data_IF_307274457519
#
_entry.id   IF_307274457519
#
_cell.length_a   1.000
_cell.length_b   1.000
_cell.length_c   1.000
_cell.angle_alpha   90.00
_cell.angle_beta   90.00
_cell.angle_gamma   90.00
#
_symmetry.space_group_name_H-M   'P 1'
#
loop_
_entity.id
_entity.type
_entity.pdbx_description
1 polymer ?
#
# COMPACT_ATOMS: atom_id res chain seq x y z
N UNK A 1 -59.43 25.86 -26.01
CA UNK A 1 -58.40 26.43 -26.40
C UNK A 1 -57.61 24.93 -26.30
N UNK A 2 -57.69 23.98 -27.12
CA UNK A 2 -56.75 23.68 -28.41
C UNK A 2 -55.00 24.43 -28.48
N UNK A 3 -54.38 23.86 -28.15
CA UNK A 3 -53.02 23.69 -28.72
C UNK A 3 -52.42 22.85 -28.09
N UNK A 4 -51.84 21.51 -28.16
CA UNK A 4 -51.14 20.95 -29.22
C UNK A 4 -49.24 21.66 -29.05
N UNK A 5 -48.61 20.31 -28.72
CA UNK A 5 -47.51 20.73 -28.67
C UNK A 5 -46.73 19.35 -28.57
N UNK A 6 -46.13 18.69 -30.17
CA UNK A 6 -45.72 17.43 -29.91
C UNK A 6 -43.94 17.93 -30.26
N UNK A 7 -43.32 17.01 -29.54
CA UNK A 7 -41.86 16.78 -29.97
C UNK A 7 -41.26 15.17 -29.49
N UNK A 8 -41.23 14.83 -30.27
CA UNK A 8 -40.69 12.87 -31.14
C UNK A 8 -39.20 13.54 -31.00
N UNK A 9 -38.71 13.34 -29.93
CA UNK A 9 -37.12 12.96 -30.25
C UNK A 9 -36.69 11.84 -30.44
N UNK A 10 -36.50 11.79 -32.06
CA UNK A 10 -35.77 10.86 -32.98
C UNK A 10 -34.40 10.89 -32.24
N UNK A 11 -34.05 9.60 -31.94
CA UNK A 11 -32.60 9.29 -31.93
C UNK A 11 -32.63 7.87 -32.84
N UNK A 12 -31.60 8.33 -34.14
CA UNK A 12 -31.28 8.04 -35.09
C UNK A 12 -30.46 6.46 -34.89
N UNK A 13 -30.52 5.41 -35.60
CA UNK A 13 -29.17 4.08 -35.68
C UNK A 13 -27.98 4.16 -36.01
N UNK A 14 -27.41 3.67 -34.89
CA UNK A 14 -25.91 3.09 -34.98
C UNK A 14 -25.16 2.79 -36.20
N UNK A 15 -24.26 3.66 -36.57
CA UNK A 15 -23.10 2.99 -37.47
C UNK A 15 -21.89 3.62 -37.24
N UNK A 16 -20.81 2.98 -36.64
CA UNK A 16 -19.55 2.07 -36.76
C UNK A 16 -18.62 2.71 -37.64
N UNK A 17 -17.24 2.36 -37.03
CA UNK A 17 -15.98 2.56 -37.75
C UNK A 17 -15.04 3.91 -37.19
N UNK A 18 -14.06 3.76 -36.85
CA UNK A 18 -13.29 4.89 -36.73
C UNK A 18 -12.44 4.69 -35.26
N UNK A 19 -11.27 3.45 -35.45
CA UNK A 19 -10.70 3.49 -34.35
C UNK A 19 -9.38 2.99 -34.73
N UNK A 20 -9.00 4.48 -35.00
CA UNK A 20 -7.02 4.37 -35.78
C UNK A 20 -6.81 4.68 -34.66
N UNK A 21 -6.06 3.18 -34.22
CA UNK A 21 -5.14 2.63 -33.36
C UNK A 21 -3.81 2.98 -34.33
N UNK A 22 -3.23 4.32 -33.86
CA UNK A 22 -1.60 4.72 -34.39
C UNK A 22 -1.20 3.81 -33.54
N UNK A 23 -0.47 2.87 -34.06
CA UNK A 23 0.35 1.86 -33.70
C UNK A 23 1.78 3.01 -33.98
N UNK A 24 1.75 3.33 -32.27
CA UNK A 24 3.37 3.49 -31.92
C UNK A 24 4.20 2.74 -32.49
N UNK A 25 4.98 2.11 -33.22
CA UNK A 25 6.06 1.24 -34.01
C UNK A 25 6.91 1.85 -33.43
N UNK A 26 7.80 2.46 -32.67
CA UNK A 26 9.18 2.48 -32.18
C UNK A 26 9.54 2.41 -30.83
N UNK A 27 10.75 1.36 -30.99
CA UNK A 27 11.20 0.52 -29.72
C UNK A 27 10.69 -0.50 -29.34
N UNK A 28 10.30 -1.58 -30.46
CA UNK A 28 11.24 -2.90 -30.23
C UNK A 28 12.58 -2.93 -29.58
N UNK A 29 13.15 -2.37 -28.39
CA UNK A 29 14.32 -2.86 -27.71
C UNK A 29 14.84 -4.14 -27.70
N UNK A 30 15.39 -4.79 -29.02
CA UNK A 30 16.05 -6.05 -29.31
C UNK A 30 16.13 -6.62 -28.14
N UNK A 31 15.29 -7.28 -27.59
CA UNK A 31 15.61 -8.00 -26.34
C UNK A 31 15.71 -9.42 -26.90
N UNK A 32 17.11 -9.15 -27.57
CA UNK A 32 17.80 -10.52 -27.70
C UNK A 32 17.96 -11.36 -26.55
N UNK A 33 17.30 -12.43 -26.28
CA UNK A 33 17.45 -14.02 -25.53
C UNK A 33 18.33 -13.57 -24.51
N UNK A 34 18.49 -13.26 -23.34
CA UNK A 34 19.77 -12.90 -22.80
C UNK A 34 20.40 -14.51 -22.10
N UNK A 35 20.74 -15.40 -23.44
CA UNK A 35 21.05 -16.50 -22.64
C UNK A 35 22.64 -16.39 -21.56
N UNK A 36 21.68 -16.08 -20.60
CA UNK A 36 22.33 -15.79 -18.75
C UNK A 36 22.29 -17.56 -18.92
N UNK A 37 23.54 -17.80 -19.06
CA UNK A 37 23.79 -19.22 -17.68
C UNK A 37 23.78 -18.08 -16.80
N UNK A 38 22.32 -17.70 -16.08
CA UNK A 38 22.57 -17.54 -14.92
C UNK A 38 24.06 -18.15 -13.61
N UNK A 39 24.65 -16.92 -13.54
CA UNK A 39 26.11 -17.67 -12.74
C UNK A 39 26.02 -17.72 -11.61
N UNK A 40 24.80 -17.04 -10.79
CA UNK A 40 23.80 -17.25 -9.75
C UNK A 40 23.04 -18.58 -9.26
N UNK A 41 23.28 -19.68 -10.31
CA UNK A 41 22.43 -20.78 -10.46
C UNK A 41 23.07 -21.79 -9.40
N UNK A 42 23.09 -21.41 -8.51
CA UNK A 42 23.71 -22.11 -7.23
C UNK A 42 22.96 -23.69 -6.68
N UNK A 43 23.46 -24.61 -7.00
CA UNK A 43 22.51 -25.62 -6.69
C UNK A 43 21.70 -25.29 -5.54
N UNK A 44 20.75 -25.62 -4.94
CA UNK A 44 19.91 -25.71 -3.99
C UNK A 44 20.41 -26.02 -3.07
N UNK A 45 20.64 -24.86 -1.46
CA UNK A 45 21.79 -25.70 -0.82
C UNK A 45 20.65 -26.60 -0.15
N UNK A 46 21.31 -27.50 0.64
CA UNK A 46 20.41 -28.96 1.32
C UNK A 46 19.86 -28.16 2.36
N UNK A 47 18.59 -28.39 2.82
CA UNK A 47 17.82 -27.71 3.76
C UNK A 47 18.83 -28.09 5.20
N UNK A 48 19.25 -26.87 5.68
CA UNK A 48 19.90 -27.09 7.02
C UNK A 48 19.42 -27.42 7.90
N UNK A 49 19.63 -28.45 8.81
CA UNK A 49 18.88 -28.76 9.63
C UNK A 49 18.30 -27.72 11.16
N UNK A 50 16.73 -28.57 10.75
CA UNK A 50 16.01 -27.39 11.52
C UNK A 50 16.59 -27.09 12.87
N UNK A 51 17.51 -26.31 13.60
CA UNK A 51 17.25 -25.82 15.16
C UNK A 51 15.87 -26.33 15.52
N UNK A 52 16.42 -26.95 16.70
CA UNK A 52 14.58 -26.64 17.92
C UNK A 52 14.31 -25.32 17.51
N UNK A 53 13.09 -25.03 17.71
CA UNK A 53 12.41 -23.98 17.95
C UNK A 53 12.88 -23.45 20.06
N UNK A 54 13.02 -22.52 19.96
CA UNK A 54 13.40 -22.25 21.36
C UNK A 54 12.65 -22.31 22.11
N UNK A 55 12.60 -22.38 23.47
CA UNK A 55 11.41 -21.86 24.52
C UNK A 55 10.56 -20.58 23.99
N UNK A 56 8.87 -20.59 23.90
CA UNK A 56 8.11 -19.54 22.95
C UNK A 56 7.97 -18.65 24.27
N UNK A 57 8.61 -17.01 23.80
CA UNK A 57 8.04 -15.76 24.08
C UNK A 57 7.44 -15.83 24.99
N UNK A 58 7.42 -15.24 26.24
CA UNK A 58 6.30 -14.56 27.38
C UNK A 58 5.77 -13.82 26.92
N UNK A 59 4.30 -13.34 27.11
CA UNK A 59 3.25 -12.36 26.89
C UNK A 59 4.18 -10.69 26.97
N UNK A 60 4.67 -10.79 28.45
CA UNK A 60 5.75 -9.84 28.62
C UNK A 60 6.85 -9.26 28.21
N UNK A 61 7.59 -10.40 27.32
CA UNK A 61 8.68 -10.12 26.64
C UNK A 61 8.47 -9.63 25.17
N UNK A 62 7.50 -10.28 24.76
CA UNK A 62 6.54 -9.62 23.36
C UNK A 62 6.09 -7.85 23.77
N UNK A 63 5.43 -7.87 24.97
CA UNK A 63 4.76 -6.38 24.90
C UNK A 63 5.92 -5.75 25.46
N UNK A 64 7.12 -5.91 26.34
CA UNK A 64 8.64 -5.23 25.79
C UNK A 64 9.18 -5.30 24.95
N UNK A 65 9.07 -5.91 24.00
CA UNK A 65 9.51 -5.70 22.13
C UNK A 65 8.46 -4.48 21.96
N UNK A 66 7.57 -5.09 21.86
CA UNK A 66 6.88 -3.34 21.06
C UNK A 66 6.73 -2.56 21.69
N UNK A 67 6.99 -1.97 23.06
CA UNK A 67 7.27 -1.05 23.57
C UNK A 67 8.37 -0.43 23.24
N UNK A 68 9.68 -1.21 23.12
CA UNK A 68 10.91 -0.59 22.52
C UNK A 68 11.03 -0.37 21.33
N UNK A 69 10.29 -0.47 20.56
CA UNK A 69 9.93 -0.28 18.98
C UNK A 69 9.18 0.89 19.08
N UNK A 70 8.08 0.74 20.26
CA UNK A 70 7.51 2.29 19.44
C UNK A 70 7.81 3.46 20.56
N UNK A 71 9.21 3.21 21.18
CA UNK A 71 9.79 4.13 21.53
C UNK A 71 10.42 4.90 20.48
N UNK A 72 11.64 3.68 20.18
CA UNK A 72 12.59 3.86 19.40
C UNK A 72 11.97 4.44 17.75
N UNK A 73 11.00 3.98 17.47
CA UNK A 73 10.30 4.65 16.25
C UNK A 73 9.23 5.86 16.22
N UNK A 74 9.11 5.86 17.57
CA UNK A 74 8.33 7.25 17.91
C UNK A 74 9.14 8.83 17.71
N UNK A 75 10.65 8.38 18.08
CA UNK A 75 11.45 9.28 18.26
C UNK A 75 11.67 9.58 16.84
N UNK A 76 12.14 8.74 15.87
CA UNK A 76 11.76 8.94 14.50
C UNK A 76 10.73 9.53 13.52
N UNK A 77 9.55 9.05 13.70
CA UNK A 77 8.15 9.51 13.29
C UNK A 77 8.00 11.60 13.97
N UNK A 78 8.81 11.76 15.04
CA UNK A 78 9.06 13.52 14.97
C UNK A 78 10.14 14.26 14.75
N UNK A 79 10.90 13.29 13.70
CA UNK A 79 11.79 14.12 12.82
C UNK A 79 11.59 14.67 12.00
N UNK A 80 12.48 15.75 11.61
CA UNK A 80 11.94 16.63 10.80
C UNK A 80 12.32 16.40 8.95
N UNK A 81 12.73 15.49 8.75
CA UNK A 81 13.54 14.64 7.52
C UNK A 81 12.07 13.64 7.52
N UNK A 82 11.31 13.39 6.72
CA UNK A 82 10.77 12.99 5.65
C UNK A 82 11.09 11.63 5.61
N UNK A 83 12.08 11.39 5.40
CA UNK A 83 12.91 10.30 5.00
C UNK A 83 12.44 9.35 6.38
N UNK A 84 13.06 9.66 7.71
CA UNK A 84 13.33 9.04 8.66
C UNK A 84 11.48 8.59 9.21
N UNK A 85 10.84 9.46 8.75
CA UNK A 85 9.71 9.45 9.31
C UNK A 85 8.86 8.09 8.51
N UNK A 86 8.91 8.02 7.21
CA UNK A 86 8.59 6.87 6.27
C UNK A 86 9.31 5.57 6.50
N UNK A 87 10.44 6.22 7.21
CA UNK A 87 11.52 4.41 7.44
C UNK A 87 11.02 4.03 8.83
N UNK A 88 10.62 4.90 9.72
CA UNK A 88 10.10 4.74 10.95
C UNK A 88 8.72 3.70 10.67
N UNK A 89 7.69 4.36 9.86
CA UNK A 89 6.39 4.25 9.33
C UNK A 89 6.79 2.34 9.39
N UNK A 90 7.47 1.89 7.97
CA UNK A 90 7.81 0.69 7.47
C UNK A 90 8.19 -0.12 8.51
N UNK A 91 9.12 0.31 9.17
CA UNK A 91 9.66 -0.46 10.57
C UNK A 91 8.78 -1.02 11.21
N UNK A 92 7.64 -0.15 12.11
CA UNK A 92 6.54 -0.31 12.83
C UNK A 92 5.13 -1.21 11.88
N UNK A 93 5.40 -0.79 10.78
CA UNK A 93 4.06 -1.71 9.98
C UNK A 93 4.20 -3.19 10.12
N UNK A 94 4.67 -3.54 10.54
CA UNK A 94 5.18 -5.33 10.64
C UNK A 94 4.82 -5.89 12.00
N UNK A 95 4.54 -4.60 12.44
CA UNK A 95 3.76 -4.96 14.27
C UNK A 95 2.29 -4.74 14.33
N UNK A 96 1.34 -5.56 13.91
CA UNK A 96 0.27 -5.93 14.31
C UNK A 96 -0.68 -5.88 15.79
N UNK A 97 -0.64 -4.55 15.80
CA UNK A 97 -0.45 -4.49 17.88
C UNK A 97 -1.45 -3.10 17.79
N UNK A 98 -2.73 -2.97 18.63
CA UNK A 98 -3.59 -2.08 18.75
C UNK A 98 -2.82 -0.04 18.60
N UNK A 99 -1.83 -0.28 19.31
CA UNK A 99 -0.73 0.90 19.35
C UNK A 99 0.16 1.56 18.78
N UNK A 100 0.63 0.49 18.06
CA UNK A 100 0.85 0.56 16.79
C UNK A 100 -0.11 1.04 15.32
N UNK A 101 -1.31 0.27 15.51
CA UNK A 101 -2.07 0.59 14.14
C UNK A 101 -2.83 2.40 14.70
N UNK A 102 -2.62 2.37 15.91
CA UNK A 102 -3.22 4.01 16.60
C UNK A 102 -2.29 4.44 15.74
N UNK A 103 -0.87 4.81 16.26
CA UNK A 103 0.60 5.78 15.65
C UNK A 103 0.35 5.97 14.59
N UNK A 104 0.10 4.80 13.23
CA UNK A 104 -0.31 4.67 11.70
C UNK A 104 -1.46 5.80 11.28
N UNK A 105 -2.59 5.59 12.01
CA UNK A 105 -3.39 6.04 11.56
C UNK A 105 -3.55 7.47 12.27
N UNK A 106 -2.69 8.18 12.88
CA UNK A 106 -2.47 9.63 13.82
C UNK A 106 -1.81 9.89 12.58
N UNK A 107 -0.73 9.30 11.94
CA UNK A 107 0.58 9.74 11.18
C UNK A 107 -0.16 9.99 9.04
N UNK A 108 -1.09 8.71 9.44
CA UNK A 108 -1.91 9.38 8.15
C UNK A 108 -2.61 10.21 8.43
N UNK A 109 -3.24 10.34 9.08
CA UNK A 109 -3.91 12.16 9.29
C UNK A 109 -3.19 13.43 9.57
N UNK A 110 -2.07 12.96 10.44
CA UNK A 110 -1.68 14.84 10.70
C UNK A 110 -0.11 14.59 10.19
N UNK A 111 0.34 13.95 9.09
CA UNK A 111 2.04 14.04 8.78
C UNK A 111 1.65 15.28 7.97
N UNK A 112 2.62 16.18 7.93
CA UNK A 112 3.08 17.64 7.12
C UNK A 112 3.09 16.97 5.50
N UNK A 113 3.48 15.78 5.55
CA UNK A 113 4.68 15.44 4.13
C UNK A 113 3.13 14.08 3.68
N UNK A 114 2.38 14.40 2.11
CA UNK A 114 1.63 13.79 1.81
C UNK A 114 2.03 12.04 1.50
N UNK A 115 3.27 12.28 0.94
CA UNK A 115 3.74 10.92 1.04
C UNK A 115 3.83 9.79 2.47
N UNK A 116 4.26 10.79 3.49
CA UNK A 116 4.35 9.86 4.62
C UNK A 116 3.19 9.47 4.94
N UNK A 117 2.02 10.72 4.79
CA UNK A 117 0.83 9.81 5.50
C UNK A 117 0.43 8.49 4.49
N UNK A 118 0.96 8.47 2.51
CA UNK A 118 0.67 7.50 1.72
C UNK A 118 1.20 6.10 2.70
N UNK A 119 2.44 5.93 2.94
CA UNK A 119 3.31 4.86 4.06
C UNK A 119 2.24 4.73 5.08
N UNK A 120 2.04 5.38 6.14
CA UNK A 120 0.97 5.10 7.20
C UNK A 120 -0.46 4.43 6.45
N UNK A 121 -1.06 5.01 5.45
CA UNK A 121 -2.43 4.54 4.54
C UNK A 121 -2.23 2.69 3.71
N UNK A 122 -1.08 2.61 3.62
CA UNK A 122 -0.50 1.15 2.92
C UNK A 122 -0.40 0.49 3.89
N UNK A 123 0.72 0.94 4.79
CA UNK A 123 0.89 0.30 6.17
C UNK A 123 -0.32 -0.44 7.00
N UNK A 124 -1.37 0.59 6.76
CA UNK A 124 -2.77 0.06 7.70
C UNK A 124 -3.55 -0.94 6.64
N UNK A 125 -3.54 -1.00 5.16
CA UNK A 125 -3.75 -1.99 4.03
C UNK A 125 -3.61 -2.76 4.21
N UNK A 126 -2.49 -3.46 4.88
CA UNK A 126 -1.99 -5.03 5.70
C UNK A 126 -2.80 -5.31 6.38
N UNK A 127 -3.17 -4.83 7.17
CA UNK A 127 -3.69 -5.02 8.48
C UNK A 127 -4.85 -4.45 8.28
N UNK A 128 -6.03 -4.61 7.31
CA UNK A 128 -7.70 -5.00 7.10
C UNK A 128 -7.94 -5.94 7.69
N UNK A 129 -7.35 -6.62 7.67
CA UNK A 129 -8.33 -7.84 8.86
C UNK A 129 -8.20 -7.59 10.26
N UNK A 130 -7.37 -6.72 11.06
CA UNK A 130 -7.41 -6.54 12.16
C UNK A 130 -7.69 -4.99 12.86
N UNK A 131 -7.99 -4.04 11.39
CA UNK A 131 -8.81 -3.02 11.88
C UNK A 131 -10.25 -2.72 12.29
N UNK A 132 -10.50 -2.39 13.46
CA UNK A 132 -12.02 -2.35 13.48
C UNK A 132 -13.31 -1.31 12.40
N UNK A 133 -14.08 -2.06 12.12
CA UNK A 133 -15.47 -1.03 10.84
C UNK A 133 -15.28 0.27 11.24
N UNK A 134 -15.19 1.19 12.11
CA UNK A 134 -14.83 2.20 12.08
C UNK A 134 -13.46 2.91 11.52
N UNK A 135 -12.58 2.28 11.79
CA UNK A 135 -10.97 2.52 11.45
C UNK A 135 -10.99 2.32 10.21
N UNK A 136 -11.57 0.79 9.42
CA UNK A 136 -11.34 1.00 8.38
C UNK A 136 -12.15 1.70 7.15
N UNK A 137 -13.42 1.98 7.47
CA UNK A 137 -13.95 3.56 7.32
C UNK A 137 -13.29 4.52 7.22
N UNK A 138 -12.47 4.68 8.18
CA UNK A 138 -11.66 5.98 8.01
C UNK A 138 -10.69 6.19 7.27
N UNK A 139 -9.87 5.04 7.01
CA UNK A 139 -8.84 4.40 5.88
C UNK A 139 -9.08 4.72 4.70
N UNK A 140 -10.37 4.26 4.65
CA UNK A 140 -11.04 3.99 2.92
C UNK A 140 -11.33 5.93 2.68
N UNK A 141 -11.97 6.62 3.20
CA UNK A 141 -12.20 8.15 3.52
C UNK A 141 -10.85 8.59 2.84
N UNK A 142 -9.68 8.55 3.97
CA UNK A 142 -8.45 9.52 4.22
C UNK A 142 -7.77 8.98 2.79
N UNK A 143 -7.66 7.61 2.47
CA UNK A 143 -7.13 7.12 0.85
C UNK A 143 -7.95 8.06 0.05
N UNK A 144 -9.15 8.27 -0.24
CA UNK A 144 -10.16 9.17 -1.14
C UNK A 144 -9.70 11.06 -0.99
N UNK A 145 -9.40 11.21 0.21
CA UNK A 145 -9.37 12.29 0.49
C UNK A 145 -7.50 12.91 -0.17
N UNK A 146 -6.82 12.02 -0.54
CA UNK A 146 -5.69 11.88 -0.30
C UNK A 146 -5.42 11.83 -2.01
N UNK A 147 -5.92 11.09 -2.79
CA UNK A 147 -6.38 10.56 -4.31
C UNK A 147 -6.68 11.57 -5.57
N UNK A 148 -7.41 12.39 -4.52
CA UNK A 148 -7.81 14.04 -5.41
C UNK A 148 -6.79 14.74 -5.25
#
# INVERSE_FOLDING_TARGET
MRSHLPSRCRIVAVLLVGAAISAVAWAQDDWEPYDSEDPYSTPAAKPKPRVPAGKPSTPEQVDRMIKYYLDLFGKHLTSRDWIKRAMAIISISRIDEPRTTAKLIETMDNDRKTIVRVFAWEALHARTGSLTPEQKKHWIETGWKMAR
#
